data_IF_392971934519
#
_entry.id   IF_392971934519
#
_cell.length_a   1.000
_cell.length_b   1.000
_cell.length_c   1.000
_cell.angle_alpha   90.00
_cell.angle_beta   90.00
_cell.angle_gamma   90.00
#
_symmetry.space_group_name_H-M   'P 1'
#
loop_
_entity.id
_entity.type
_entity.pdbx_description
1 polymer ?
#
# COMPACT_ATOMS: atom_id res chain seq x y z
N UNK A 1 6.42 20.13 -19.16
CA UNK A 1 5.48 18.56 -18.81
C UNK A 1 4.67 18.00 -19.80
N UNK A 2 5.26 16.82 -20.36
CA UNK A 2 4.78 16.61 -21.55
C UNK A 2 3.25 16.11 -21.55
N UNK A 3 2.38 16.80 -22.81
CA UNK A 3 0.97 16.38 -23.18
C UNK A 3 0.62 14.90 -23.48
N UNK A 4 1.35 14.17 -22.87
CA UNK A 4 0.92 12.49 -23.84
C UNK A 4 0.36 11.59 -22.83
N UNK A 5 -0.38 12.02 -21.33
CA UNK A 5 -0.87 11.44 -20.64
C UNK A 5 -2.53 11.19 -21.15
N UNK A 6 -3.12 11.85 -21.62
CA UNK A 6 -4.20 12.24 -21.81
C UNK A 6 -5.06 12.41 -23.25
N UNK A 7 -4.21 11.35 -24.07
CA UNK A 7 -4.41 10.68 -25.47
C UNK A 7 -5.76 10.44 -25.86
N UNK A 8 -6.49 9.82 -24.93
CA UNK A 8 -7.81 8.77 -25.39
C UNK A 8 -8.93 9.40 -23.45
N UNK A 9 -9.56 10.95 -23.90
CA UNK A 9 -10.72 11.48 -23.38
C UNK A 9 -12.00 10.79 -23.43
N UNK A 10 -12.72 10.15 -22.78
CA UNK A 10 -13.77 9.74 -23.18
C UNK A 10 -14.62 10.41 -22.40
N UNK A 11 -16.05 11.20 -22.78
CA UNK A 11 -17.37 11.50 -22.41
C UNK A 11 -17.40 10.55 -20.77
N UNK A 12 -17.76 11.20 -19.55
CA UNK A 12 -18.45 10.02 -18.62
C UNK A 12 -19.56 9.84 -19.30
N UNK A 13 -20.54 10.37 -19.94
CA UNK A 13 -21.85 10.55 -19.86
C UNK A 13 -22.33 9.90 -21.01
N UNK A 14 -21.98 9.31 -22.36
CA UNK A 14 -22.08 9.06 -23.71
C UNK A 14 -20.59 8.32 -24.42
N UNK A 15 -19.75 7.75 -23.92
CA UNK A 15 -18.47 7.56 -24.14
C UNK A 15 -18.17 7.87 -25.18
N UNK A 16 -18.66 8.89 -26.28
CA UNK A 16 -17.63 9.55 -27.02
C UNK A 16 -16.17 9.80 -26.76
N UNK A 17 -15.28 9.82 -28.00
CA UNK A 17 -14.29 10.89 -27.97
C UNK A 17 -14.14 11.77 -28.70
N UNK A 18 -15.12 12.65 -28.90
CA UNK A 18 -15.07 13.59 -29.85
C UNK A 18 -16.08 14.69 -28.47
N UNK A 19 -14.44 14.97 -27.75
CA UNK A 19 -14.13 15.96 -26.86
C UNK A 19 -13.33 17.73 -27.47
N UNK A 20 -14.18 18.33 -26.68
CA UNK A 20 -13.27 19.62 -26.33
C UNK A 20 -12.89 20.08 -25.27
N UNK A 21 -12.10 20.77 -25.26
CA UNK A 21 -11.26 22.29 -24.03
C UNK A 21 -12.36 22.63 -24.42
N UNK A 22 -12.76 23.35 -22.87
CA UNK A 22 -14.36 24.14 -22.83
C UNK A 22 -13.85 25.04 -21.19
N UNK A 23 -12.51 25.88 -21.91
CA UNK A 23 -11.85 26.86 -20.94
C UNK A 23 -11.71 25.85 -19.75
N UNK A 24 -11.39 26.93 -18.72
CA UNK A 24 -10.58 26.49 -17.12
C UNK A 24 -11.85 27.08 -16.46
N UNK A 25 -12.27 25.91 -15.26
CA UNK A 25 -12.70 26.45 -14.15
C UNK A 25 -11.97 26.82 -13.15
N UNK A 26 -11.89 28.23 -12.37
CA UNK A 26 -11.45 28.91 -11.28
C UNK A 26 -12.04 28.23 -9.81
N UNK A 27 -10.91 27.42 -8.80
CA UNK A 27 -11.55 27.28 -7.84
C UNK A 27 -10.80 27.90 -6.71
N UNK A 28 -11.47 27.47 -5.87
CA UNK A 28 -10.37 28.88 -4.21
C UNK A 28 -9.27 28.13 -4.18
N UNK A 29 -9.32 26.90 -4.05
CA UNK A 29 -8.06 25.81 -2.91
C UNK A 29 -7.04 25.25 -3.98
N UNK A 30 -7.50 25.06 -5.72
CA UNK A 30 -6.79 24.43 -6.80
C UNK A 30 -6.54 25.20 -7.80
N UNK A 31 -7.28 26.38 -7.81
CA UNK A 31 -6.27 27.38 -8.75
C UNK A 31 -7.35 27.00 -10.02
N UNK A 32 -6.93 27.01 -11.31
CA UNK A 32 -7.44 26.51 -12.60
C UNK A 32 -7.51 25.10 -13.05
N UNK A 33 -8.66 24.50 -13.06
CA UNK A 33 -8.32 23.52 -13.58
C UNK A 33 -9.13 22.87 -15.04
N UNK A 34 -8.78 22.60 -15.93
CA UNK A 34 -9.58 22.61 -17.45
C UNK A 34 -10.73 21.43 -17.26
N UNK A 35 -11.62 22.09 -17.85
CA UNK A 35 -12.62 21.99 -18.79
C UNK A 35 -13.21 21.27 -19.53
N UNK A 36 -13.84 20.26 -19.64
CA UNK A 36 -14.20 19.68 -21.03
C UNK A 36 -15.34 19.83 -21.22
N UNK A 37 -15.83 19.34 -22.96
CA UNK A 37 -16.92 19.34 -23.43
C UNK A 37 -17.49 17.94 -24.73
N UNK A 38 -18.06 17.30 -24.23
CA UNK A 38 -18.48 16.56 -25.88
C UNK A 38 -19.35 17.09 -26.65
N UNK A 39 -18.76 17.26 -27.78
CA UNK A 39 -19.47 17.43 -28.91
C UNK A 39 -20.98 17.03 -29.18
N UNK A 40 -20.95 15.64 -29.25
CA UNK A 40 -22.08 15.01 -29.62
C UNK A 40 -23.20 14.89 -28.57
N UNK A 41 -22.77 14.94 -27.02
CA UNK A 41 -23.68 14.82 -26.11
C UNK A 41 -24.43 16.56 -25.10
N UNK A 42 -23.32 17.35 -25.52
CA UNK A 42 -22.99 18.95 -24.70
C UNK A 42 -22.64 18.45 -23.55
N UNK A 43 -22.37 17.19 -22.94
CA UNK A 43 -22.12 17.25 -21.80
C UNK A 43 -20.74 17.52 -20.90
N UNK A 44 -20.29 18.69 -20.22
CA UNK A 44 -19.53 19.51 -19.35
C UNK A 44 -18.90 18.49 -18.19
N UNK A 45 -17.63 18.46 -18.61
CA UNK A 45 -17.06 17.14 -17.02
C UNK A 45 -15.57 17.70 -16.76
N UNK A 46 -15.10 17.74 -15.75
CA UNK A 46 -13.37 18.24 -15.55
C UNK A 46 -13.35 15.93 -15.55
N UNK A 47 -11.71 16.04 -15.53
CA UNK A 47 -11.16 14.91 -15.86
C UNK A 47 -10.95 14.46 -14.34
N UNK A 48 -11.40 13.73 -13.40
CA UNK A 48 -11.13 13.12 -12.51
C UNK A 48 -9.29 12.85 -12.52
N UNK A 49 -8.80 13.39 -11.90
CA UNK A 49 -7.60 13.35 -11.65
C UNK A 49 -7.31 12.49 -10.25
N UNK A 50 -8.16 11.73 -9.83
CA UNK A 50 -7.58 11.28 -8.29
C UNK A 50 -8.62 12.33 -7.25
N UNK A 51 -8.30 13.46 -7.05
CA UNK A 51 -8.71 13.98 -6.32
C UNK A 51 -10.10 15.20 -6.38
N UNK A 52 -10.55 14.20 -7.13
CA UNK A 52 -12.13 14.81 -7.13
C UNK A 52 -12.87 15.13 -5.82
N UNK A 53 -13.06 16.42 -5.79
CA UNK A 53 -14.36 17.00 -4.55
C UNK A 53 -13.25 17.96 -3.65
N UNK A 54 -11.50 17.52 -3.43
CA UNK A 54 -11.05 17.57 -2.51
C UNK A 54 -10.41 19.19 -3.22
N UNK A 55 -10.52 19.68 -1.96
CA UNK A 55 -10.38 21.65 -1.48
C UNK A 55 -9.11 21.72 -1.42
N UNK A 56 -7.98 20.93 -1.48
CA UNK A 56 -6.60 21.16 -0.88
C UNK A 56 -6.26 20.53 -2.66
N UNK A 57 -4.65 21.21 -2.48
CA UNK A 57 -4.01 20.71 -4.19
C UNK A 57 -3.47 19.39 -3.95
N UNK A 58 -2.93 18.73 -4.95
CA UNK A 58 -2.90 17.28 -5.27
C UNK A 58 -1.41 17.43 -4.39
N UNK A 59 -0.79 18.21 -4.56
CA UNK A 59 0.99 18.60 -4.19
C UNK A 59 0.76 18.72 -2.57
N UNK A 60 -0.44 19.64 -2.30
CA UNK A 60 -0.13 19.32 -0.45
C UNK A 60 -0.74 18.31 -0.06
N UNK A 61 -1.68 17.29 -0.20
CA UNK A 61 -2.14 15.78 0.01
C UNK A 61 -1.07 15.45 0.05
N UNK A 62 -0.18 15.08 -0.95
CA UNK A 62 0.66 14.09 -1.03
C UNK A 62 1.71 14.04 -0.58
N UNK A 63 2.28 15.50 -0.33
CA UNK A 63 2.97 15.93 0.55
C UNK A 63 2.92 16.13 2.47
N UNK A 64 1.46 15.71 2.85
CA UNK A 64 1.17 15.59 3.60
C UNK A 64 1.06 13.66 3.97
N UNK A 65 0.59 12.95 3.07
CA UNK A 65 0.88 11.76 2.98
C UNK A 65 2.43 11.52 3.43
N UNK A 66 3.28 12.30 2.43
CA UNK A 66 4.45 11.53 2.44
C UNK A 66 5.04 11.76 3.84
N UNK A 67 5.12 13.48 4.05
CA UNK A 67 5.59 13.59 5.76
C UNK A 67 5.08 12.36 7.12
N UNK A 68 3.70 12.21 6.73
CA UNK A 68 2.98 10.95 7.85
C UNK A 68 3.78 9.58 7.57
N UNK A 69 4.11 9.38 6.62
CA UNK A 69 4.69 7.79 6.46
C UNK A 69 6.76 8.17 6.56
N UNK A 70 6.91 8.91 6.67
CA UNK A 70 8.29 9.42 7.01
C UNK A 70 8.36 9.93 8.75
N UNK A 71 7.33 9.74 9.26
CA UNK A 71 7.59 9.92 10.74
C UNK A 71 6.89 10.87 11.28
N UNK A 72 6.81 12.00 10.64
CA UNK A 72 5.57 13.39 11.01
C UNK A 72 4.27 12.74 11.65
N UNK A 73 3.86 13.41 12.86
CA UNK A 73 2.77 13.00 13.28
C UNK A 73 1.47 14.41 12.41
N UNK A 74 0.12 13.97 12.48
CA UNK A 74 -0.69 14.33 11.89
C UNK A 74 -1.00 15.92 12.18
N UNK A 75 -0.63 16.26 13.63
CA UNK A 75 -0.24 17.39 14.24
C UNK A 75 0.60 18.09 13.33
N UNK A 76 1.67 17.68 13.77
CA UNK A 76 3.02 18.46 13.45
C UNK A 76 2.97 18.78 11.93
N UNK A 77 2.41 17.73 11.18
CA UNK A 77 2.07 17.66 9.38
C UNK A 77 1.33 18.86 9.59
N UNK A 78 0.03 19.30 10.17
CA UNK A 78 -1.01 20.58 9.92
C UNK A 78 0.39 21.87 10.66
N UNK A 79 1.08 21.39 11.31
CA UNK A 79 1.88 22.57 12.02
C UNK A 79 2.79 23.28 10.81
N UNK A 80 3.33 22.32 10.12
CA UNK A 80 4.41 22.03 9.34
C UNK A 80 3.60 23.30 7.62
N UNK A 81 2.63 22.62 7.44
CA UNK A 81 1.09 23.19 6.52
C UNK A 81 1.11 24.61 6.79
N UNK A 82 1.00 25.22 8.12
CA UNK A 82 0.67 26.43 8.55
C UNK A 82 1.85 27.45 8.21
N UNK A 83 2.75 26.85 8.05
CA UNK A 83 4.27 27.60 7.51
C UNK A 83 4.16 27.94 6.07
N UNK A 84 3.70 27.21 5.14
CA UNK A 84 3.74 27.23 3.57
C UNK A 84 2.54 27.55 3.10
N UNK A 85 1.74 27.69 3.60
CA UNK A 85 0.20 27.89 3.13
C UNK A 85 -1.13 28.77 3.29
N UNK A 86 -1.38 29.50 2.83
CA UNK A 86 -1.96 30.36 3.50
C UNK A 86 -3.61 29.78 4.07
N UNK A 87 -3.64 28.36 3.25
CA UNK A 87 -4.69 27.98 3.84
C UNK A 87 -4.39 26.06 4.77
N UNK A 88 -4.66 26.46 5.63
CA UNK A 88 -3.98 25.13 6.69
C UNK A 88 -5.37 23.81 6.76
N UNK A 89 -4.97 22.62 6.75
CA UNK A 89 -5.70 21.46 6.64
C UNK A 89 -5.58 20.80 7.92
N UNK A 90 -6.47 20.53 8.69
CA UNK A 90 -6.56 20.09 10.20
C UNK A 90 -6.03 18.89 10.38
N UNK A 91 -5.38 18.47 11.07
CA UNK A 91 -4.54 17.24 11.28
C UNK A 91 -5.72 15.83 10.87
N UNK A 92 -7.29 15.94 11.44
CA UNK A 92 -7.83 15.39 10.87
C UNK A 92 -8.02 15.12 9.09
N UNK A 93 -8.31 16.34 8.72
CA UNK A 93 -7.68 16.28 7.32
C UNK A 93 -7.09 15.47 6.91
N UNK A 94 -5.46 15.49 7.06
CA UNK A 94 -4.13 15.06 6.92
C UNK A 94 -4.75 13.55 7.12
N UNK A 95 -5.30 13.34 8.10
CA UNK A 95 -5.62 11.34 8.66
C UNK A 95 -6.43 10.91 7.36
N UNK A 96 -7.46 11.44 7.57
CA UNK A 96 -8.58 11.37 6.57
C UNK A 96 -8.16 11.30 4.97
N UNK A 97 -7.09 12.08 4.55
CA UNK A 97 -6.04 11.56 2.80
C UNK A 97 -5.19 10.78 3.39
N UNK A 98 -4.84 10.35 4.69
CA UNK A 98 -3.58 9.07 4.57
C UNK A 98 -4.55 7.84 4.46
N UNK A 99 -5.42 7.80 5.16
CA UNK A 99 -6.83 6.53 5.39
C UNK A 99 -7.48 6.70 3.53
N UNK A 100 -7.49 7.46 3.14
CA UNK A 100 -8.29 7.62 1.67
C UNK A 100 -6.83 6.78 0.52
N UNK A 101 -5.97 7.48 0.65
CA UNK A 101 -5.74 7.50 -0.73
C UNK A 101 -4.41 5.99 -0.44
N UNK A 102 -4.50 5.70 0.64
CA UNK A 102 -3.88 4.02 1.33
C UNK A 102 -4.73 3.13 0.69
N UNK A 103 -6.00 3.39 1.15
CA UNK A 103 -7.30 2.65 0.24
C UNK A 103 -6.73 2.39 -0.92
N UNK A 104 -6.94 3.59 -1.37
CA UNK A 104 -7.13 3.33 -3.07
C UNK A 104 -6.02 3.21 -3.73
N UNK A 105 -4.68 3.41 -3.37
CA UNK A 105 -3.75 2.65 -4.04
C UNK A 105 -3.58 1.41 -3.74
N UNK A 106 -3.90 0.81 -2.60
CA UNK A 106 -3.57 -0.62 -1.91
C UNK A 106 -4.82 -1.30 -2.64
N UNK A 107 -5.66 -0.86 -3.51
CA UNK A 107 -6.48 -1.43 -4.15
C UNK A 107 -6.10 -2.11 -5.66
N UNK A 108 -5.85 -1.09 -5.71
CA UNK A 108 -4.44 -0.94 -6.98
C UNK A 108 -3.16 -1.82 -7.12
N UNK A 109 -2.36 -1.96 -5.89
CA UNK A 109 -1.58 -2.59 -5.91
C UNK A 109 -1.42 -3.90 -5.66
N UNK A 110 -2.66 -4.36 -4.60
CA UNK A 110 -3.12 -5.67 -4.42
C UNK A 110 -3.17 -6.50 -5.82
N UNK A 111 -3.70 -6.01 -6.89
CA UNK A 111 -3.81 -6.62 -8.54
C UNK A 111 -2.96 -6.47 -8.84
N UNK A 112 -1.70 -6.38 -8.64
CA UNK A 112 -0.39 -6.16 -9.91
C UNK A 112 0.65 -7.40 -9.33
N UNK A 113 0.75 -8.26 -10.68
CA UNK A 113 1.48 -9.05 -10.72
C UNK A 113 3.23 -9.19 -10.42
N UNK A 114 3.78 -10.31 -9.78
CA UNK A 114 5.16 -9.61 -9.26
C UNK A 114 5.98 -10.54 -9.97
N UNK A 115 7.39 -10.07 -10.19
CA UNK A 115 8.04 -10.67 -10.25
C UNK A 115 9.31 -11.09 -9.52
N UNK A 116 9.05 -11.96 -8.54
CA UNK A 116 9.88 -12.12 -7.13
C UNK A 116 10.56 -13.11 -7.06
N UNK A 117 11.26 -13.61 -6.24
CA UNK A 117 12.53 -15.08 -5.56
C UNK A 117 11.18 -15.72 -6.01
N UNK A 118 12.16 -16.98 -5.40
CA UNK A 118 11.56 -18.71 -5.42
C UNK A 118 11.11 -18.34 -4.05
N UNK A 119 11.79 -17.32 -2.92
CA UNK A 119 11.69 -17.44 -1.21
C UNK A 119 10.95 -16.84 -0.89
N UNK A 120 9.65 -16.67 -0.32
CA UNK A 120 8.96 -15.83 0.34
C UNK A 120 9.07 -16.31 2.13
N UNK A 121 9.48 -15.00 3.22
CA UNK A 121 8.96 -15.13 4.33
C UNK A 121 7.89 -14.25 4.40
N UNK A 122 7.27 -14.88 5.85
CA UNK A 122 5.83 -14.67 6.13
C UNK A 122 6.59 -14.92 7.70
N UNK A 123 5.80 -13.65 8.44
CA UNK A 123 5.46 -13.40 9.88
C UNK A 123 4.34 -12.26 10.52
N UNK A 124 4.42 -12.23 11.87
CA UNK A 124 3.47 -11.53 12.58
C UNK A 124 4.14 -10.46 13.28
N UNK A 125 3.54 -9.47 13.97
CA UNK A 125 4.29 -8.36 14.54
C UNK A 125 2.82 -8.24 15.79
N UNK A 126 2.75 -8.20 16.73
CA UNK A 126 1.75 -7.70 17.72
C UNK A 126 1.76 -5.98 17.61
N UNK A 127 0.42 -5.99 17.90
CA UNK A 127 0.13 -4.08 18.27
C UNK A 127 -1.02 -4.17 19.08
N UNK A 128 -0.46 -3.01 20.14
CA UNK A 128 -1.54 -2.96 20.40
C UNK A 128 -2.47 -1.44 19.96
N UNK A 129 -3.99 -1.90 20.81
CA UNK A 129 -5.14 -0.82 19.86
C UNK A 129 -5.35 -0.06 21.17
N UNK A 130 -5.55 1.28 21.24
CA UNK A 130 -5.94 1.62 22.66
C UNK A 130 -7.77 1.70 22.40
N UNK A 131 -8.25 1.30 23.46
CA UNK A 131 -9.59 1.20 23.71
C UNK A 131 -10.10 2.67 24.06
N UNK A 132 -11.48 3.07 23.59
CA UNK A 132 -12.21 4.16 23.58
C UNK A 132 -12.34 4.24 25.28
N UNK A 133 -12.61 5.62 25.97
CA UNK A 133 -12.60 5.68 27.53
C UNK A 133 -13.61 4.93 27.76
N UNK A 134 -14.53 4.28 26.99
CA UNK A 134 -16.23 3.87 26.99
C UNK A 134 -16.34 2.45 27.60
N UNK A 135 -14.68 2.03 26.76
CA UNK A 135 -14.49 0.68 27.06
C UNK A 135 -13.57 0.36 28.19
N UNK A 136 -14.00 -0.88 29.16
CA UNK A 136 -12.78 -1.03 30.30
C UNK A 136 -11.61 -1.28 29.70
N UNK A 137 -11.13 -0.48 31.11
CA UNK A 137 -9.15 -0.47 30.95
C UNK A 137 -8.55 -1.68 30.33
N UNK A 138 -8.30 -1.50 29.19
CA UNK A 138 -7.69 -2.57 28.50
C UNK A 138 -6.91 -2.66 27.00
N UNK A 139 -5.99 -3.21 26.50
CA UNK A 139 -5.35 -3.06 25.17
C UNK A 139 -6.02 -4.08 24.24
N UNK A 140 -6.29 -3.83 23.45
CA UNK A 140 -6.78 -4.98 22.48
C UNK A 140 -5.35 -5.49 21.52
N UNK A 141 -4.90 -6.62 21.53
CA UNK A 141 -3.44 -7.05 21.22
C UNK A 141 -4.48 -6.92 19.88
N UNK A 142 -3.67 -6.61 18.51
CA UNK A 142 -3.93 -6.95 17.44
C UNK A 142 -2.54 -7.31 16.29
N UNK A 143 -2.75 -7.84 15.20
CA UNK A 143 -1.76 -8.33 14.50
C UNK A 143 -1.42 -7.93 13.22
N UNK A 144 -0.39 -7.44 12.80
CA UNK A 144 -0.09 -6.87 11.26
C UNK A 144 0.83 -8.19 10.21
N UNK A 145 -0.11 -9.20 9.94
CA UNK A 145 0.95 -9.94 9.12
C UNK A 145 1.31 -9.90 8.25
N UNK A 146 2.71 -10.07 7.92
CA UNK A 146 3.36 -9.52 6.63
C UNK A 146 3.93 -10.23 5.92
N UNK A 147 4.85 -10.17 4.70
CA UNK A 147 5.57 -10.84 3.93
C UNK A 147 6.49 -10.54 3.18
N UNK A 148 7.69 -10.81 3.06
CA UNK A 148 8.79 -9.85 2.30
C UNK A 148 9.27 -11.52 1.64
N UNK A 149 10.19 -10.86 0.11
CA UNK A 149 10.73 -11.58 -0.59
C UNK A 149 12.27 -11.26 -0.21
N UNK A 150 13.18 -12.29 0.19
CA UNK A 150 14.57 -11.82 0.21
C UNK A 150 15.19 -10.75 -0.85
N UNK A 151 15.21 -11.59 -1.69
CA UNK A 151 15.82 -11.05 -2.90
C UNK A 151 15.25 -9.81 -3.34
N UNK A 152 14.19 -9.45 -3.65
CA UNK A 152 13.76 -8.09 -4.25
C UNK A 152 13.15 -7.08 -3.19
N UNK A 153 13.18 -7.34 -1.65
CA UNK A 153 12.80 -6.63 -0.72
C UNK A 153 11.21 -6.18 -0.73
N UNK A 154 10.98 -7.08 -1.55
CA UNK A 154 9.52 -6.35 -1.79
C UNK A 154 8.34 -6.97 -0.73
N UNK A 155 7.71 -5.96 -0.04
CA UNK A 155 6.37 -6.83 0.68
C UNK A 155 5.84 -6.98 -0.02
N UNK A 156 5.37 -8.38 -0.25
CA UNK A 156 4.54 -8.82 -1.03
C UNK A 156 3.19 -9.22 -0.50
N UNK A 157 2.82 -8.65 0.43
CA UNK A 157 1.31 -9.15 1.10
C UNK A 157 1.74 -8.70 2.61
N UNK A 158 0.37 -7.93 2.78
CA UNK A 158 0.05 -7.74 4.17
C UNK A 158 -1.44 -7.16 4.73
N UNK A 159 -1.70 -7.61 6.31
CA UNK A 159 -2.94 -7.54 6.59
C UNK A 159 -2.62 -6.90 7.93
N UNK A 160 -3.13 -6.10 8.35
CA UNK A 160 -3.40 -5.46 10.23
C UNK A 160 -4.53 -6.46 10.65
N UNK A 161 -4.78 -7.42 11.31
CA UNK A 161 -6.06 -8.12 12.04
C UNK A 161 -6.30 -7.92 13.35
N UNK A 162 -7.46 -8.51 14.08
CA UNK A 162 -7.53 -8.73 14.97
C UNK A 162 -7.10 -10.09 15.38
N UNK A 163 -6.54 -10.96 15.01
CA UNK A 163 -6.83 -12.36 15.62
C UNK A 163 -5.42 -12.92 14.20
N UNK A 164 -4.43 -13.86 14.74
CA UNK A 164 -3.72 -14.69 13.63
C UNK A 164 -3.91 -15.65 13.45
N UNK A 165 -5.18 -16.40 13.38
CA UNK A 165 -5.77 -16.98 13.21
C UNK A 165 -5.67 -17.84 11.60
N UNK A 166 -5.89 -18.76 11.23
CA UNK A 166 -5.67 -19.56 9.88
C UNK A 166 -6.31 -18.73 8.85
N UNK A 167 -7.95 -18.04 8.99
CA UNK A 167 -8.39 -16.90 8.33
C UNK A 167 -7.47 -15.84 7.94
N UNK A 168 -7.28 -15.77 8.83
CA UNK A 168 -6.53 -14.33 8.69
C UNK A 168 -4.89 -14.69 8.06
N UNK A 169 -4.30 -15.22 8.39
CA UNK A 169 -3.24 -16.00 7.65
C UNK A 169 -3.16 -16.35 6.50
N UNK A 170 -5.15 -16.79 5.96
CA UNK A 170 -5.31 -17.46 4.19
C UNK A 170 -5.39 -16.17 3.88
N UNK A 171 -5.69 -15.06 4.33
CA UNK A 171 -5.69 -13.67 3.34
C UNK A 171 -4.61 -13.37 3.09
N UNK A 172 -3.39 -13.17 4.00
CA UNK A 172 -2.00 -12.94 3.49
C UNK A 172 -1.39 -14.21 2.13
N UNK A 173 -1.84 -14.68 2.65
CA UNK A 173 -0.98 -16.10 1.52
C UNK A 173 -1.48 -16.08 0.73
N UNK A 174 -3.02 -16.56 0.48
CA UNK A 174 -3.75 -16.31 -0.54
C UNK A 174 -3.44 -15.04 -1.80
N UNK A 175 -2.85 -14.37 -1.38
CA UNK A 175 -2.66 -12.95 -1.68
C UNK A 175 -1.43 -13.01 -2.42
N UNK A 176 -0.06 -13.66 -1.74
CA UNK A 176 0.96 -14.06 -1.96
C UNK A 176 1.07 -14.62 -3.31
N UNK A 177 -0.02 -16.22 -3.21
CA UNK A 177 -0.29 -17.19 -4.53
C UNK A 177 -0.80 -16.00 -5.91
N UNK A 178 -1.64 -15.36 -5.08
CA UNK A 178 -2.63 -14.80 -6.18
C UNK A 178 -1.64 -13.60 -7.41
N UNK A 179 -0.55 -12.81 -6.56
CA UNK A 179 0.09 -12.04 -6.87
C UNK A 179 2.04 -12.60 -7.34
N UNK A 180 2.02 -13.66 -7.36
CA UNK A 180 3.41 -14.59 -7.56
C UNK A 180 2.71 -15.57 -8.54
N UNK A 181 2.07 -16.08 -8.68
CA UNK A 181 1.52 -17.49 -9.04
C UNK A 181 2.35 -18.66 -8.80
N UNK A 182 3.09 -19.25 -9.84
CA UNK A 182 3.97 -20.41 -9.48
C UNK A 182 5.22 -20.12 -9.18
N UNK A 183 5.66 -19.10 -8.84
CA UNK A 183 7.14 -18.25 -8.76
C UNK A 183 7.50 -19.10 -7.65
N UNK A 184 6.60 -18.80 -6.56
CA UNK A 184 7.13 -19.31 -5.02
C UNK A 184 7.23 -21.07 -4.71
N UNK A 185 9.00 -21.11 -4.58
CA UNK A 185 9.00 -22.49 -4.30
C UNK A 185 9.11 -23.06 -2.71
N UNK A 186 9.34 -21.55 -2.02
CA UNK A 186 9.48 -22.01 -0.55
C UNK A 186 8.68 -20.84 0.36
N UNK A 187 8.24 -20.94 1.36
CA UNK A 187 7.78 -19.92 2.04
C UNK A 187 8.28 -20.80 3.34
N UNK A 188 8.79 -19.36 4.09
CA UNK A 188 9.43 -19.37 5.15
C UNK A 188 8.55 -18.78 6.27
N UNK A 189 8.44 -19.42 7.42
CA UNK A 189 7.94 -19.08 8.58
C UNK A 189 8.15 -19.05 10.05
N UNK A 190 7.44 -18.51 10.95
CA UNK A 190 7.56 -19.09 12.81
C UNK A 190 7.19 -20.52 12.77
N UNK A 191 7.20 -21.14 13.79
CA UNK A 191 6.53 -21.93 14.62
C UNK A 191 5.05 -22.28 14.91
N UNK A 192 4.38 -21.08 14.06
CA UNK A 192 3.01 -21.06 14.14
C UNK A 192 1.68 -22.14 13.66
N UNK A 193 0.88 -22.85 14.06
CA UNK A 193 0.29 -23.97 14.17
C UNK A 193 -0.43 -24.05 12.67
N UNK A 194 -1.01 -22.70 12.65
CA UNK A 194 -1.96 -22.33 11.54
C UNK A 194 -1.13 -22.30 9.94
N UNK A 195 -0.12 -22.09 9.69
CA UNK A 195 1.10 -22.10 8.45
C UNK A 195 0.86 -23.69 7.92
N UNK A 196 1.05 -24.87 8.57
CA UNK A 196 0.75 -25.69 7.14
C UNK A 196 0.00 -25.99 6.65
N UNK A 197 -1.85 -25.86 7.36
CA UNK A 197 -2.78 -25.91 6.79
C UNK A 197 -3.09 -25.12 5.47
N UNK A 198 -3.03 -23.83 5.95
CA UNK A 198 -3.20 -22.60 4.69
C UNK A 198 -2.17 -22.60 3.94
N UNK A 199 -0.60 -22.96 4.29
CA UNK A 199 0.16 -23.20 2.89
C UNK A 199 -0.62 -24.70 2.37
N UNK A 200 -0.94 -25.75 2.70
CA UNK A 200 -1.32 -26.72 1.97
C UNK A 200 -2.89 -26.37 1.53
N UNK A 201 -3.91 -25.62 1.18
CA UNK A 201 -4.71 -25.15 1.14
C UNK A 201 -4.62 -24.47 -0.14
N UNK A 202 -3.51 -23.25 -0.28
CA UNK A 202 -3.52 -22.71 -1.42
C UNK A 202 -2.23 -22.83 -2.47
N UNK A 203 -0.99 -24.09 -2.16
CA UNK A 203 -0.56 -24.78 -3.08
C UNK A 203 -0.83 -26.27 -3.63
N UNK A 204 -1.51 -26.60 -2.85
CA UNK A 204 -1.88 -28.12 -2.64
C UNK A 204 -0.35 -29.12 -2.28
N UNK A 205 -0.88 -30.38 -2.24
CA UNK A 205 0.07 -31.70 -2.24
C UNK A 205 -0.24 -32.27 -3.59
N UNK A 206 0.94 -32.75 -3.61
CA UNK A 206 1.73 -33.57 -4.94
C UNK A 206 1.44 -35.50 -4.58
N UNK A 207 0.73 -35.98 -4.93
CA UNK A 207 0.55 -37.20 -4.80
C UNK A 207 1.69 -38.07 -5.69
N UNK A 208 2.28 -37.47 -6.72
CA UNK A 208 2.99 -38.01 -7.19
C UNK A 208 4.51 -38.57 -6.59
N UNK A 209 4.70 -37.06 -6.29
CA UNK A 209 5.73 -36.51 -5.55
C UNK A 209 5.97 -36.76 -3.81
N UNK A 210 5.19 -37.33 -3.35
CA UNK A 210 4.54 -37.58 -1.76
C UNK A 210 5.04 -36.04 -1.21
N UNK A 211 4.93 -34.41 -1.39
CA UNK A 211 5.22 -33.92 -1.12
C UNK A 211 4.59 -32.69 -1.45
N UNK A 212 4.57 -30.96 -0.37
CA UNK A 212 3.37 -30.09 -1.11
C UNK A 212 4.54 -29.31 -2.45
N UNK A 213 3.30 -28.82 -2.91
CA UNK A 213 4.05 -28.07 -4.07
C UNK A 213 4.74 -27.13 -3.88
N UNK A 214 5.18 -26.37 -2.82
CA UNK A 214 5.64 -25.63 -2.12
C UNK A 214 6.01 -26.20 -1.02
N UNK A 215 7.48 -25.78 -0.99
CA UNK A 215 8.37 -25.94 0.01
C UNK A 215 8.06 -24.91 1.14
N UNK A 216 7.45 -25.57 2.60
CA UNK A 216 7.61 -24.95 3.59
C UNK A 216 8.64 -25.65 5.07
N UNK A 217 9.47 -24.40 5.12
CA UNK A 217 10.46 -23.81 5.92
C UNK A 217 9.80 -23.24 6.69
N UNK A 218 10.01 -24.69 7.91
CA UNK A 218 9.28 -24.00 9.23
C UNK A 218 10.98 -23.05 10.31
N UNK A 219 10.66 -22.39 10.39
CA UNK A 219 12.03 -21.52 11.41
C UNK A 219 12.12 -21.57 12.86
N UNK A 220 12.08 -22.12 13.52
CA UNK A 220 11.52 -22.65 15.31
C UNK A 220 12.86 -22.45 16.18
N UNK A 221 13.10 -21.35 16.53
CA UNK A 221 14.88 -21.07 17.48
C UNK A 221 15.09 -22.10 17.89
N UNK A 222 13.92 -23.43 18.35
CA UNK A 222 14.88 -24.16 19.54
C UNK A 222 15.16 -25.65 18.44
N UNK A 223 14.97 -24.99 17.19
CA UNK A 223 15.26 -26.82 16.42
C UNK A 223 16.24 -26.40 15.50
N UNK A 224 16.79 -25.25 14.87
CA UNK A 224 18.03 -24.42 14.14
C UNK A 224 18.50 -23.79 14.68
N UNK A 225 19.64 -24.01 14.84
CA UNK A 225 21.08 -23.00 15.63
C UNK A 225 21.26 -22.18 13.92
N UNK A 226 21.38 -20.91 13.47
CA UNK A 226 22.01 -20.76 12.77
C UNK A 226 20.78 -19.91 11.27
N UNK A 227 19.86 -20.86 11.44
CA UNK A 227 18.42 -20.27 9.98
C UNK A 227 17.79 -18.74 10.57
N UNK A 228 18.23 -17.86 10.45
CA UNK A 228 17.58 -16.68 11.19
C UNK A 228 16.69 -16.52 9.87
N UNK A 229 15.45 -15.40 9.94
CA UNK A 229 14.54 -15.16 9.21
C UNK A 229 15.06 -13.56 9.38
N UNK A 230 16.23 -13.27 8.65
CA UNK A 230 16.86 -11.65 8.61
C UNK A 230 16.23 -11.03 8.19
N UNK A 231 15.21 -10.98 6.73
CA UNK A 231 15.07 -10.30 5.82
C UNK A 231 13.56 -9.55 6.43
N UNK A 232 12.90 -10.84 7.07
CA UNK A 232 11.17 -9.89 7.91
C UNK A 232 11.24 -9.50 8.89
N UNK A 233 12.57 -9.61 9.84
CA UNK A 233 12.51 -9.19 10.94
C UNK A 233 13.80 -7.69 10.82
N UNK A 234 14.12 -7.49 10.17
CA UNK A 234 14.32 -6.53 9.94
C UNK A 234 13.92 -5.40 8.76
N UNK A 235 12.38 -5.90 8.45
CA UNK A 235 11.43 -5.50 8.29
C UNK A 235 10.40 -4.92 9.13
N UNK A 236 10.35 -5.99 10.06
CA UNK A 236 9.33 -5.85 11.36
C UNK A 236 10.12 -4.71 12.07
N UNK A 237 11.68 -4.01 12.16
CA UNK A 237 12.28 -3.22 13.01
C UNK A 237 11.55 -2.09 12.19
N UNK A 238 12.07 -1.97 11.03
CA UNK A 238 11.64 -0.98 10.05
C UNK A 238 9.84 -0.19 9.94
N UNK A 239 9.02 -1.44 10.12
CA UNK A 239 7.53 -1.11 10.81
C UNK A 239 7.14 -0.49 12.65
N UNK A 240 8.10 -1.12 13.48
CA UNK A 240 7.76 -0.90 14.79
C UNK A 240 8.55 0.59 14.74
N UNK A 241 9.97 1.06 13.89
CA UNK A 241 10.36 2.16 13.69
C UNK A 241 9.56 3.47 13.57
N UNK A 242 8.41 3.39 12.66
CA UNK A 242 7.85 4.11 12.30
C UNK A 242 6.49 4.33 13.14
N UNK A 243 5.87 3.04 13.56
CA UNK A 243 4.38 2.76 14.29
C UNK A 243 5.08 3.29 15.74
N UNK A 244 6.58 3.27 16.06
CA UNK A 244 6.38 3.65 17.79
C UNK A 244 5.71 5.53 17.69
N UNK A 245 6.28 5.84 16.37
CA UNK A 245 5.34 6.97 16.85
C UNK A 245 3.88 7.22 16.52
N UNK A 246 2.90 6.66 16.65
CA UNK A 246 1.77 6.26 16.54
C UNK A 246 0.77 6.43 17.92
N UNK A 247 1.94 5.99 19.12
CA UNK A 247 1.25 5.70 20.10
C UNK A 247 0.30 4.82 20.70
N UNK A 248 0.39 3.55 19.40
CA UNK A 248 -1.04 2.88 19.20
C UNK A 248 -2.10 3.18 18.19
N UNK A 249 -2.95 2.26 17.73
CA UNK A 249 -3.54 2.53 16.83
C UNK A 249 -5.19 3.15 17.48
N UNK A 250 -5.88 4.31 16.79
CA UNK A 250 -6.84 4.80 16.87
C UNK A 250 -8.23 4.18 16.26
N UNK A 251 -9.34 4.50 16.22
CA UNK A 251 -9.94 4.19 15.85
C UNK A 251 -10.46 2.72 15.38
N UNK A 252 -10.90 2.22 13.94
CA UNK A 252 -11.74 0.99 13.50
C UNK A 252 -10.22 -0.14 13.16
N UNK A 253 -10.46 -1.31 13.20
CA UNK A 253 -9.66 -2.09 12.19
C UNK A 253 -9.26 -1.52 11.10
N UNK A 254 -10.31 -1.17 10.04
CA UNK A 254 -10.43 -0.98 8.61
C UNK A 254 -9.42 0.16 8.57
N UNK A 255 -9.42 1.42 9.21
CA UNK A 255 -8.26 2.05 9.45
C UNK A 255 -6.89 2.19 9.92
N UNK A 256 -6.51 1.35 10.83
CA UNK A 256 -5.73 0.61 11.26
C UNK A 256 -4.80 -0.43 9.61
N UNK A 257 -5.36 -1.10 9.67
CA UNK A 257 -5.11 -1.99 8.22
C UNK A 257 -5.12 -0.53 6.76
N UNK A 258 -5.82 0.31 6.75
CA UNK A 258 -5.63 1.43 5.62
C UNK A 258 -4.09 2.02 6.01
N UNK A 259 -4.03 2.52 7.26
CA UNK A 259 -2.72 2.80 7.59
C UNK A 259 -1.70 1.80 7.00
N UNK A 260 -1.64 0.80 7.83
CA UNK A 260 -0.08 0.03 7.50
C UNK A 260 -0.17 -0.39 5.87
N UNK A 261 -1.66 -0.54 5.08
CA UNK A 261 -1.33 -0.88 4.40
C UNK A 261 -0.56 0.08 3.21
N UNK A 262 -0.54 1.72 3.73
CA UNK A 262 -0.29 2.95 2.97
C UNK A 262 1.53 2.39 3.54
N UNK A 263 2.06 1.84 4.72
CA UNK A 263 2.90 1.68 5.04
C UNK A 263 4.09 0.63 4.00
N UNK A 264 2.90 -0.28 4.10
CA UNK A 264 3.46 -1.38 2.43
C UNK A 264 3.59 -0.59 1.39
N UNK A 265 2.93 0.34 0.65
CA UNK A 265 3.30 1.67 -0.12
C UNK A 265 4.35 2.31 -0.30
N UNK A 266 4.92 2.88 0.57
CA UNK A 266 5.36 3.69 1.47
C UNK A 266 6.82 2.98 0.84
N UNK A 267 7.03 1.54 1.72
CA UNK A 267 8.45 0.60 1.93
C UNK A 267 8.42 0.27 0.26
N UNK A 268 7.44 -0.51 -0.11
CA UNK A 268 7.97 -0.85 -1.54
C UNK A 268 7.76 0.02 -2.89
N UNK A 269 7.22 1.58 -3.30
CA UNK A 269 7.30 2.23 -4.17
C UNK A 269 7.96 3.58 -3.68
N UNK A 270 8.06 4.31 -2.47
CA UNK A 270 8.75 5.31 -2.60
C UNK A 270 9.80 5.33 -1.85
N UNK A 271 10.78 4.50 -0.63
CA UNK A 271 11.66 4.46 -0.02
C UNK A 271 12.67 3.84 -0.69
N UNK A 272 13.83 4.15 -1.19
CA UNK A 272 15.13 3.05 -1.50
C UNK A 272 15.21 2.48 -0.53
N UNK A 273 15.49 0.95 -0.72
CA UNK A 273 16.09 -0.01 0.36
C UNK A 273 17.46 -0.12 0.55
N UNK A 274 18.17 0.03 1.53
CA UNK A 274 19.88 0.60 1.50
C UNK A 274 20.35 -0.73 0.74
N UNK A 275 19.87 -1.76 0.97
CA UNK A 275 20.75 -3.12 0.71
C UNK A 275 20.74 -3.05 -1.23
N UNK A 276 19.67 -2.93 -1.55
CA UNK A 276 19.55 -3.04 -3.55
C UNK A 276 19.75 -1.51 -4.01
N UNK A 277 20.30 -0.78 -3.13
CA UNK A 277 19.82 0.69 -3.79
C UNK A 277 18.73 1.41 -4.59
N UNK A 278 18.05 0.54 -4.42
CA UNK A 278 16.31 1.11 -5.56
C UNK A 278 15.48 0.94 -4.35
N UNK A 279 14.29 1.61 -5.14
CA UNK A 279 12.82 1.30 -4.52
C UNK A 279 12.26 -0.61 -4.91
N UNK A 280 11.77 -1.06 -3.86
CA UNK A 280 11.62 -2.59 -4.39
C UNK A 280 10.65 -2.39 -5.30
N UNK A 281 10.26 -1.75 -5.80
CA UNK A 281 9.10 -2.32 -6.82
C UNK A 281 9.97 -2.05 -8.36
N UNK A 282 10.90 -1.55 -7.97
CA UNK A 282 11.83 -1.74 -9.38
C UNK A 282 12.49 -3.36 -9.75
N UNK A 283 12.26 -3.76 -8.95
CA UNK A 283 12.53 -5.04 -9.02
C UNK A 283 11.49 -6.12 -9.14
N UNK A 284 10.48 -6.11 -8.23
CA UNK A 284 9.26 -7.21 -8.06
C UNK A 284 7.91 -6.58 -9.70
N UNK A 285 8.24 -5.19 -9.63
CA UNK A 285 7.21 -5.33 -10.82
C UNK A 285 7.17 -6.01 -12.04
N UNK A 286 6.19 -6.84 -12.51
CA UNK A 286 6.80 -7.33 -13.80
C UNK A 286 6.44 -6.37 -15.33
N UNK A 287 5.34 -5.44 -14.43
CA UNK A 287 5.26 -4.18 -15.49
C UNK A 287 6.03 -3.45 -16.09
N UNK A 288 6.28 -3.19 -17.20
CA UNK A 288 7.71 -2.39 -17.20
C UNK A 288 6.98 -0.86 -17.66
N UNK A 289 6.46 -0.96 -18.26
CA UNK A 289 5.61 0.79 -18.45
C UNK A 289 5.66 1.22 -17.28
N UNK A 290 4.72 0.79 -16.00
CA UNK A 290 4.49 1.20 -14.64
C UNK A 290 5.98 1.67 -14.35
N UNK A 291 6.60 0.71 -14.30
CA UNK A 291 7.90 0.59 -13.53
C UNK A 291 8.77 1.82 -14.13
N UNK A 292 8.34 2.36 -16.05
CA UNK A 292 9.34 3.34 -16.16
C UNK A 292 8.63 4.55 -16.06
N UNK A 293 7.35 5.05 -16.22
CA UNK A 293 5.82 6.15 -15.71
C UNK A 293 6.82 5.93 -14.20
N UNK A 294 6.94 5.04 -13.01
CA UNK A 294 7.24 5.69 -11.46
C UNK A 294 8.54 6.00 -11.36
N UNK A 295 9.33 6.23 -11.94
CA UNK A 295 10.77 6.50 -12.27
C UNK A 295 10.82 7.68 -12.76
N UNK A 296 10.22 8.02 -13.77
CA UNK A 296 10.00 9.66 -14.19
C UNK A 296 9.50 10.38 -13.13
N UNK A 297 8.48 10.25 -12.68
CA UNK A 297 7.76 10.96 -11.74
C UNK A 297 8.11 11.42 -10.47
N UNK A 298 8.52 12.07 -10.21
CA UNK A 298 9.48 13.14 -9.06
C UNK A 298 8.45 12.51 -7.53
N UNK A 299 7.29 12.84 -7.81
CA UNK A 299 5.98 12.25 -6.58
C UNK A 299 5.58 11.31 -6.69
N UNK A 300 6.20 10.52 -6.65
CA UNK A 300 5.44 8.83 -6.54
C UNK A 300 4.20 8.47 -5.95
N UNK A 301 3.63 9.57 -5.01
CA UNK A 301 2.39 9.34 -4.38
C UNK A 301 1.24 9.64 -5.32
N UNK A 302 2.07 11.08 -5.86
CA UNK A 302 0.84 11.38 -7.23
C UNK A 302 0.60 10.06 -8.34
N UNK A 303 1.65 9.82 -8.36
CA UNK A 303 1.92 9.07 -9.68
C UNK A 303 1.12 7.45 -9.41
N UNK A 304 1.06 6.87 -7.98
CA UNK A 304 0.14 6.27 -7.97
C UNK A 304 -1.09 6.30 -7.40
N UNK A 305 -1.66 7.79 -7.60
CA UNK A 305 -2.79 7.62 -7.54
C UNK A 305 -3.33 8.08 -8.50
N UNK A 306 -2.54 8.34 -9.75
CA UNK A 306 -3.11 8.57 -10.95
C UNK A 306 -3.51 6.85 -11.49
N UNK A 307 -2.07 5.98 -11.11
CA UNK A 307 -2.60 4.65 -12.01
C UNK A 307 -3.80 3.60 -10.85
N UNK A 308 -3.81 4.35 -9.44
CA UNK A 308 -4.97 3.78 -8.71
C UNK A 308 -6.35 3.76 -9.27
N UNK A 309 -6.40 5.09 -9.82
CA UNK A 309 -7.74 5.18 -10.50
C UNK A 309 -8.06 5.09 -11.82
N UNK A 310 -7.58 4.48 -12.55
CA UNK A 310 -7.31 3.68 -13.83
C UNK A 310 -8.41 2.22 -13.45
#
# INVERSE_FOLDING_TARGET
MNNNVYNNIDCENCKSHNIKKDGLRKTENRGLIQRYKCKDCGYRFTLDDGFYRMRNTPQKITQSIDLFYRGVSTRKVQEHLGVFYPHNASHMSVYNWVVKYAKMISSFTNRLKLNVGEEVQVDEVEFHRRKNHQQKRGVDKNWFIDSVCPETKFMVSSEYTKTRGQRDINCVISRIKQRTGEQVKMVTTDGLNAYPKVIKRNWGWNNKLQRYNVFHNRNVMSENEGNFNHPIERLHNSVRARTKTFRGFHGSIKSANAIMKGYEIYYNFITKHQAIKKCPYELAIADQDMKEFLKEIKNKWLGLIYLAKE
#
